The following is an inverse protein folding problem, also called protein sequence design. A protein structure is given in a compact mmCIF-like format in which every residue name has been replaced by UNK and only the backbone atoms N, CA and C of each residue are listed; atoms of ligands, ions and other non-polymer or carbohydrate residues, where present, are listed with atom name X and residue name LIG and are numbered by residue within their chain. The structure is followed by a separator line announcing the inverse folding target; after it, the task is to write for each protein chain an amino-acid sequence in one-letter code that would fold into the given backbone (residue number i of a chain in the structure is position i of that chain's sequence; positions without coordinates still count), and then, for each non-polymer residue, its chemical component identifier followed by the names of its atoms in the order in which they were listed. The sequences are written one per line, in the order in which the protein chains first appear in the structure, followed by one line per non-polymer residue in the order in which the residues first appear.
data_IF_921866155409
#
_entry.id   IF_921866155409
#
_cell.length_a   1.000
_cell.length_b   1.000
_cell.length_c   1.000
_cell.angle_alpha   90.00
_cell.angle_beta   90.00
_cell.angle_gamma   90.00
#
_symmetry.space_group_name_H-M   'P 1'
#
loop_
_entity.id
_entity.type
_entity.pdbx_description
1 polymer ?
#
# COMPACT_ATOMS: atom_id res chain seq x y z
N UNK A 1 -68.53 56.29 -27.57
CA UNK A 1 -68.59 55.07 -28.55
C UNK A 1 -67.69 54.11 -28.76
N UNK A 2 -67.10 53.34 -28.42
CA UNK A 2 -65.50 52.94 -28.50
C UNK A 2 -65.98 51.53 -27.92
N UNK A 3 -65.92 50.73 -29.08
CA UNK A 3 -66.16 49.28 -28.50
C UNK A 3 -64.77 48.78 -28.24
N UNK A 4 -64.44 48.34 -26.94
CA UNK A 4 -63.82 47.23 -26.45
C UNK A 4 -63.39 45.62 -26.94
N UNK A 5 -62.37 45.27 -28.12
CA UNK A 5 -62.49 44.08 -28.32
C UNK A 5 -61.68 42.91 -27.35
N UNK A 6 -62.31 41.93 -27.17
CA UNK A 6 -61.21 41.02 -25.87
C UNK A 6 -60.78 40.60 -26.97
N UNK A 7 -59.36 40.45 -26.19
CA UNK A 7 -58.03 39.33 -26.91
C UNK A 7 -58.11 38.05 -25.72
N UNK A 8 -58.33 37.08 -26.38
CA UNK A 8 -57.94 35.78 -25.79
C UNK A 8 -56.45 35.25 -25.61
N UNK A 9 -55.54 35.22 -24.59
CA UNK A 9 -54.64 34.56 -23.72
C UNK A 9 -54.24 33.31 -24.08
N UNK A 10 -53.72 32.71 -25.29
CA UNK A 10 -53.13 31.12 -24.92
C UNK A 10 -52.23 30.71 -23.79
N UNK A 11 -52.32 30.06 -23.29
CA UNK A 11 -51.93 29.78 -22.20
C UNK A 11 -51.02 28.04 -22.64
N UNK A 12 -49.32 28.44 -22.70
CA UNK A 12 -48.35 27.73 -23.23
C UNK A 12 -48.38 27.17 -21.86
N UNK A 13 -48.49 25.59 -21.96
CA UNK A 13 -47.56 24.68 -20.88
C UNK A 13 -46.14 24.53 -21.44
N UNK A 14 -45.69 25.18 -20.45
CA UNK A 14 -43.94 25.09 -19.85
C UNK A 14 -43.78 23.86 -19.30
N UNK A 15 -43.14 22.71 -20.58
CA UNK A 15 -43.02 21.44 -20.09
C UNK A 15 -41.58 21.60 -18.85
N UNK A 16 -41.75 21.15 -17.85
CA UNK A 16 -40.60 21.00 -17.39
C UNK A 16 -39.90 19.92 -17.13
N UNK A 17 -38.96 19.83 -17.95
CA UNK A 17 -37.89 18.59 -18.20
C UNK A 17 -37.19 18.93 -17.13
N UNK A 18 -37.36 17.57 -16.18
CA UNK A 18 -36.28 17.34 -15.03
C UNK A 18 -35.30 16.61 -15.73
N UNK A 19 -34.23 17.67 -16.01
CA UNK A 19 -33.21 17.24 -16.24
C UNK A 19 -32.16 16.57 -14.74
N UNK A 20 -32.12 15.08 -15.38
CA UNK A 20 -31.30 14.55 -14.12
C UNK A 20 -30.13 15.57 -13.98
N UNK A 21 -29.80 15.96 -12.57
CA UNK A 21 -28.55 16.34 -12.28
C UNK A 21 -27.50 15.35 -11.96
N UNK A 22 -27.03 15.20 -13.16
CA UNK A 22 -25.41 14.04 -13.10
C UNK A 22 -24.92 14.78 -12.05
N UNK A 23 -25.33 13.81 -10.57
CA UNK A 23 -24.27 14.23 -9.17
C UNK A 23 -23.00 13.92 -9.96
N UNK A 24 -22.21 14.76 -9.61
CA UNK A 24 -20.78 14.91 -9.92
C UNK A 24 -20.36 14.12 -8.49
N UNK A 25 -19.96 12.73 -9.40
CA UNK A 25 -19.05 11.82 -8.20
C UNK A 25 -18.02 12.99 -7.64
N UNK A 26 -17.89 12.86 -6.12
CA UNK A 26 -16.99 13.63 -5.66
C UNK A 26 -15.22 13.07 -6.11
N UNK A 27 -14.29 13.71 -5.29
CA UNK A 27 -12.73 13.42 -5.49
C UNK A 27 -12.92 12.37 -4.95
N UNK A 28 -12.03 10.95 -4.92
CA UNK A 28 -11.96 10.02 -4.22
C UNK A 28 -11.44 9.86 -3.17
N UNK A 29 -11.49 9.10 -2.43
CA UNK A 29 -11.56 9.46 -0.44
C UNK A 29 -10.17 8.72 -0.59
N UNK A 30 -9.41 7.95 -1.64
CA UNK A 30 -8.00 7.46 -1.31
C UNK A 30 -7.18 7.14 -2.86
N UNK A 31 -6.41 7.44 -2.96
CA UNK A 31 -5.55 6.71 -4.23
C UNK A 31 -5.46 5.19 -3.86
N UNK A 32 -5.19 5.05 -5.51
CA UNK A 32 -4.88 3.14 -5.34
C UNK A 32 -3.65 3.17 -5.97
N UNK A 33 -2.42 2.37 -5.26
CA UNK A 33 -0.98 2.15 -5.99
C UNK A 33 -0.78 0.56 -6.51
N UNK A 34 0.11 0.55 -7.33
CA UNK A 34 -0.07 -1.07 -7.58
C UNK A 34 1.48 -1.75 -7.27
N UNK A 35 1.36 -2.09 -6.22
CA UNK A 35 2.01 -3.14 -5.54
C UNK A 35 3.25 -3.77 -6.70
N UNK A 36 4.27 -4.31 -6.54
CA UNK A 36 5.26 -4.92 -7.84
C UNK A 36 4.96 -6.55 -7.19
N UNK A 37 5.17 -6.83 -6.21
CA UNK A 37 4.26 -8.10 -5.76
C UNK A 37 3.22 -8.70 -6.41
N UNK A 38 2.01 -8.15 -6.70
CA UNK A 38 1.21 -8.56 -7.96
C UNK A 38 1.42 -8.97 -9.08
N UNK A 39 2.60 -8.68 -9.87
CA UNK A 39 3.04 -8.49 -11.22
C UNK A 39 4.53 -9.85 -11.37
N UNK A 40 4.63 -10.65 -9.70
CA UNK A 40 5.91 -11.53 -9.50
C UNK A 40 6.16 -12.42 -10.39
N UNK A 41 4.91 -12.65 -11.69
CA UNK A 41 5.41 -13.86 -12.14
C UNK A 41 5.53 -13.63 -13.45
N UNK A 42 5.21 -11.92 -13.70
CA UNK A 42 4.38 -11.21 -14.94
C UNK A 42 6.36 -10.91 -15.10
N UNK A 43 6.37 -9.60 -14.17
CA UNK A 43 7.24 -8.93 -14.00
C UNK A 43 9.01 -9.39 -13.57
N UNK A 44 10.01 -8.92 -14.21
CA UNK A 44 11.65 -9.65 -13.86
C UNK A 44 12.16 -9.95 -15.29
N UNK A 45 13.16 -10.35 -15.06
CA UNK A 45 14.37 -10.40 -16.38
C UNK A 45 14.21 -12.23 -17.11
N UNK A 46 14.19 -12.23 -18.33
CA UNK A 46 14.32 -13.32 -19.16
C UNK A 46 13.24 -12.79 -20.01
N UNK A 47 13.15 -14.37 -20.54
CA UNK A 47 12.05 -14.95 -22.04
C UNK A 47 10.72 -14.30 -21.68
N UNK A 48 9.56 -13.63 -22.05
CA UNK A 48 8.91 -13.65 -21.80
C UNK A 48 8.27 -12.51 -20.79
N UNK A 49 9.49 -12.21 -20.10
CA UNK A 49 8.83 -11.25 -18.92
C UNK A 49 8.72 -9.73 -19.29
N UNK A 50 8.01 -8.84 -18.44
CA UNK A 50 8.20 -7.62 -18.43
C UNK A 50 8.73 -6.96 -17.80
N UNK A 51 10.10 -6.22 -18.71
CA UNK A 51 11.22 -5.48 -17.73
C UNK A 51 10.81 -4.95 -17.00
N UNK A 52 11.27 -5.11 -15.52
CA UNK A 52 10.71 -4.65 -14.09
C UNK A 52 10.91 -2.26 -14.48
N UNK A 53 12.01 -1.69 -15.45
CA UNK A 53 11.60 -0.63 -16.02
C UNK A 53 10.28 -0.20 -16.81
N UNK A 54 9.51 -1.18 -17.22
CA UNK A 54 8.29 -1.05 -17.81
C UNK A 54 7.01 -1.02 -16.68
N UNK A 55 7.13 -1.64 -15.48
CA UNK A 55 6.12 -1.53 -14.59
C UNK A 55 5.51 -0.05 -14.32
N UNK A 56 5.62 1.19 -14.33
CA UNK A 56 5.13 2.35 -14.68
C UNK A 56 4.10 2.49 -15.66
N UNK A 57 4.91 2.40 -16.78
CA UNK A 57 4.09 2.13 -18.07
C UNK A 57 2.95 0.92 -17.93
N UNK A 58 3.38 0.06 -17.27
CA UNK A 58 1.89 -1.70 -17.64
C UNK A 58 1.14 -0.63 -16.06
N UNK A 59 1.59 -0.25 -15.51
CA UNK A 59 0.44 0.45 -13.99
C UNK A 59 -0.46 1.40 -14.59
N UNK A 60 0.26 2.56 -15.53
CA UNK A 60 -0.94 3.38 -16.30
C UNK A 60 -1.32 2.97 -17.63
N UNK A 61 -0.56 2.05 -18.65
CA UNK A 61 -1.69 1.54 -19.53
C UNK A 61 -2.78 0.45 -19.45
N UNK A 62 -2.19 -0.70 -18.29
CA UNK A 62 -2.90 -1.67 -17.98
C UNK A 62 -4.00 -1.89 -17.20
N UNK A 63 -4.24 -0.77 -16.05
CA UNK A 63 -4.57 -0.16 -14.76
C UNK A 63 -5.25 0.98 -15.06
N UNK A 64 -4.46 2.00 -15.44
CA UNK A 64 -5.01 3.51 -15.35
C UNK A 64 -4.89 3.70 -13.98
N UNK A 65 -3.53 3.28 -13.30
CA UNK A 65 -2.91 3.45 -11.96
C UNK A 65 -1.71 4.46 -12.02
N UNK A 66 -1.82 5.60 -11.28
CA UNK A 66 -1.17 6.60 -11.29
C UNK A 66 0.34 6.61 -10.31
N UNK A 67 0.76 5.63 -9.04
CA UNK A 67 1.22 5.35 -8.19
C UNK A 67 1.49 3.65 -8.45
N UNK A 68 3.04 3.37 -8.38
CA UNK A 68 3.36 2.19 -7.72
C UNK A 68 4.35 1.70 -6.45
N UNK A 69 4.68 0.69 -6.08
CA UNK A 69 5.45 0.20 -5.21
C UNK A 69 6.26 -0.87 -5.45
N UNK A 70 7.59 -0.48 -5.49
CA UNK A 70 8.52 -1.16 -5.87
C UNK A 70 8.90 -2.55 -4.70
N UNK A 71 9.44 -3.61 -5.50
CA UNK A 71 9.87 -4.79 -4.66
C UNK A 71 11.32 -4.93 -4.83
N UNK A 72 12.24 -4.60 -3.94
CA UNK A 72 13.61 -4.60 -4.04
C UNK A 72 14.32 -5.76 -4.70
N UNK A 73 13.49 -7.19 -4.56
CA UNK A 73 14.32 -8.20 -5.45
C UNK A 73 13.70 -8.51 -6.54
N UNK A 74 13.14 -7.51 -7.32
CA UNK A 74 12.77 -7.03 -8.75
C UNK A 74 13.26 -6.30 -9.55
N UNK A 75 14.36 -5.39 -8.96
CA UNK A 75 15.09 -4.64 -9.53
C UNK A 75 16.06 -4.87 -10.05
N UNK A 76 16.56 -5.36 -11.34
CA UNK A 76 17.54 -5.60 -12.54
C UNK A 76 18.83 -5.43 -11.35
N UNK A 77 19.20 -4.22 -11.56
CA UNK A 77 20.16 -3.39 -10.65
C UNK A 77 19.87 -2.04 -9.92
N UNK A 78 21.02 -2.24 -8.84
CA UNK A 78 20.95 -0.86 -7.89
C UNK A 78 22.27 0.39 -8.54
N UNK A 79 22.41 0.75 -9.37
CA UNK A 79 22.92 1.27 -10.43
C UNK A 79 22.47 2.18 -10.59
N UNK A 80 23.19 3.68 -9.84
CA UNK A 80 22.38 5.25 -10.19
C UNK A 80 22.13 5.13 -11.82
N UNK A 81 22.45 4.74 -13.15
CA UNK A 81 21.94 4.90 -14.01
C UNK A 81 20.44 4.10 -14.04
N UNK A 82 20.43 2.90 -13.26
CA UNK A 82 19.15 1.92 -13.52
C UNK A 82 17.96 2.68 -12.86
N UNK A 83 18.32 3.36 -11.37
CA UNK A 83 17.72 4.19 -10.69
C UNK A 83 16.74 5.45 -11.56
N UNK A 84 17.57 6.07 -11.89
CA UNK A 84 17.72 7.29 -12.96
C UNK A 84 16.48 7.29 -14.29
N UNK A 85 16.99 6.08 -14.50
CA UNK A 85 15.99 5.36 -15.80
C UNK A 85 14.84 5.18 -15.69
N UNK A 86 14.83 4.04 -14.40
CA UNK A 86 13.39 4.22 -13.39
C UNK A 86 12.14 4.83 -13.12
N UNK A 87 13.28 6.04 -12.47
CA UNK A 87 12.35 7.42 -12.20
C UNK A 87 12.41 7.93 -13.68
N UNK A 88 12.95 8.21 -14.41
CA UNK A 88 12.60 8.78 -15.58
C UNK A 88 10.96 8.32 -15.99
N UNK A 89 11.33 6.89 -16.82
CA UNK A 89 10.31 5.96 -17.10
C UNK A 89 8.71 6.45 -15.92
N UNK A 90 8.98 6.36 -14.93
CA UNK A 90 7.78 7.11 -14.08
C UNK A 90 7.38 8.53 -14.39
N UNK A 91 8.22 9.07 -14.51
CA UNK A 91 7.97 10.62 -15.16
C UNK A 91 7.19 10.56 -16.13
N UNK A 92 7.79 9.99 -17.08
CA UNK A 92 7.42 10.08 -18.90
C UNK A 92 5.63 9.22 -18.86
N UNK A 93 5.53 8.21 -17.97
CA UNK A 93 4.29 7.76 -17.50
C UNK A 93 3.20 8.58 -16.82
N UNK A 94 3.66 10.03 -16.21
CA UNK A 94 2.70 10.21 -14.88
C UNK A 94 2.08 9.16 -14.02
N UNK A 95 3.37 8.59 -13.44
CA UNK A 95 3.17 7.50 -12.28
C UNK A 95 4.12 8.19 -11.48
N UNK A 96 3.68 7.79 -10.08
CA UNK A 96 4.66 8.29 -8.63
C UNK A 96 5.09 7.15 -8.16
N UNK A 97 6.49 6.99 -7.83
CA UNK A 97 6.92 5.69 -6.91
C UNK A 97 6.85 6.37 -5.49
N UNK A 98 6.32 5.64 -4.44
CA UNK A 98 5.93 5.61 -3.47
C UNK A 98 6.45 4.83 -2.07
N UNK A 99 6.89 3.56 -2.55
CA UNK A 99 8.25 2.88 -1.61
C UNK A 99 8.58 1.94 -2.41
N UNK A 100 9.02 1.37 -1.47
CA UNK A 100 10.22 0.01 -1.61
C UNK A 100 10.23 -0.77 -0.85
N UNK A 101 9.34 -2.18 -1.07
CA UNK A 101 9.45 -3.11 -0.11
C UNK A 101 10.47 -3.62 -0.33
N UNK A 102 11.46 -4.03 0.66
CA UNK A 102 12.63 -4.03 0.72
C UNK A 102 13.00 -5.59 1.44
N UNK A 103 12.86 -6.54 0.44
CA UNK A 103 13.44 -8.04 1.00
C UNK A 103 14.69 -8.62 1.13
N UNK A 104 14.82 -9.55 1.74
CA UNK A 104 16.18 -10.03 1.59
C UNK A 104 17.31 -9.60 2.44
N UNK A 105 17.07 -8.61 2.78
CA UNK A 105 18.23 -7.86 3.53
C UNK A 105 18.55 -7.75 4.80
N UNK A 106 18.05 -9.16 5.23
CA UNK A 106 18.76 -9.30 6.23
C UNK A 106 17.84 -9.88 8.01
N UNK A 107 18.20 -9.71 9.50
CA UNK A 107 17.75 -10.07 10.46
C UNK A 107 17.61 -8.68 11.20
N UNK A 108 17.02 -8.06 11.03
CA UNK A 108 16.92 -7.07 12.62
C UNK A 108 16.62 -7.11 13.48
N UNK A 109 15.95 -8.25 13.63
CA UNK A 109 15.69 -8.62 15.55
C UNK A 109 16.82 -10.06 15.62
N UNK A 110 18.02 -10.25 14.38
CA UNK A 110 18.60 -11.31 15.42
C UNK A 110 19.34 -10.95 16.73
N UNK A 111 19.75 -12.16 17.47
CA UNK A 111 19.90 -11.92 18.91
C UNK A 111 21.92 -11.56 18.12
N UNK A 112 22.33 -12.38 17.04
CA UNK A 112 23.59 -11.72 16.83
C UNK A 112 23.62 -9.78 16.75
N UNK A 113 24.62 -9.17 16.94
CA UNK A 113 24.46 -7.82 17.52
C UNK A 113 25.21 -7.41 15.56
N UNK A 114 25.92 -8.32 15.35
CA UNK A 114 27.22 -7.78 13.97
C UNK A 114 25.75 -8.01 12.98
N UNK A 115 24.95 -9.18 12.57
CA UNK A 115 23.91 -9.71 11.89
C UNK A 115 23.04 -8.58 11.66
N UNK A 116 22.26 -7.50 12.96
CA UNK A 116 21.70 -6.44 13.44
C UNK A 116 22.40 -4.98 12.33
N UNK A 117 23.60 -5.08 12.70
CA UNK A 117 24.32 -4.04 12.02
C UNK A 117 24.27 -4.08 10.45
N UNK A 118 24.46 -5.61 10.23
CA UNK A 118 24.77 -5.27 9.20
C UNK A 118 23.53 -4.97 7.92
N UNK A 119 22.17 -5.88 8.57
CA UNK A 119 20.76 -4.96 8.19
C UNK A 119 20.35 -4.07 8.06
N UNK A 120 21.16 -3.26 9.10
CA UNK A 120 21.09 -1.73 9.30
C UNK A 120 21.59 -1.31 7.61
N UNK A 121 22.64 -1.60 7.68
CA UNK A 121 23.82 -1.32 6.75
C UNK A 121 23.24 -1.07 4.98
N UNK A 122 22.79 -2.61 5.36
CA UNK A 122 22.00 -3.02 3.82
C UNK A 122 20.79 -2.37 3.23
N UNK A 123 19.91 -1.81 5.19
CA UNK A 123 18.40 -1.17 4.42
C UNK A 123 18.75 0.53 4.19
N UNK A 124 19.90 0.76 4.90
CA UNK A 124 19.93 2.07 4.71
C UNK A 124 20.36 2.41 3.80
N UNK A 125 21.19 1.53 2.27
CA UNK A 125 21.34 1.62 1.17
C UNK A 125 20.01 2.05 0.36
N UNK A 126 19.02 1.16 0.68
CA UNK A 126 17.48 1.40 0.23
C UNK A 126 16.70 2.78 0.13
N UNK A 127 17.24 3.10 1.56
CA UNK A 127 16.83 4.48 1.82
C UNK A 127 17.51 5.08 0.77
N UNK A 128 18.58 5.24 0.49
CA UNK A 128 19.08 5.85 -0.28
C UNK A 128 18.63 5.80 -1.84
N UNK A 129 18.18 4.97 -2.56
CA UNK A 129 17.46 4.15 -3.32
C UNK A 129 15.99 4.86 -3.51
N UNK A 130 15.44 4.47 -2.43
CA UNK A 130 14.26 5.30 -1.98
C UNK A 130 14.35 6.96 -2.24
N UNK A 131 14.84 7.79 -1.40
CA UNK A 131 15.51 9.04 -1.74
C UNK A 131 15.41 9.29 -3.08
N UNK A 132 16.48 8.92 -3.89
CA UNK A 132 16.59 8.96 -5.45
C UNK A 132 15.72 9.04 -6.26
N UNK A 133 14.36 7.79 -5.74
CA UNK A 133 13.51 7.33 -6.33
C UNK A 133 12.06 9.01 -5.96
N UNK A 134 11.96 9.71 -5.32
CA UNK A 134 11.14 10.59 -4.39
C UNK A 134 10.50 9.86 -4.10
N UNK A 135 10.72 8.44 -3.72
CA UNK A 135 9.60 7.83 -2.65
C UNK A 135 9.62 8.28 -1.31
N UNK A 136 8.71 8.10 -0.68
CA UNK A 136 8.29 8.01 1.11
C UNK A 136 8.41 7.63 1.84
N UNK A 137 8.64 5.99 1.41
CA UNK A 137 9.46 5.03 2.35
C UNK A 137 9.98 4.03 1.96
N UNK A 138 10.69 3.01 2.74
CA UNK A 138 10.90 1.97 2.73
C UNK A 138 10.43 1.06 3.59
N UNK A 139 9.54 -0.18 3.05
CA UNK A 139 8.82 -1.36 4.09
C UNK A 139 10.18 -2.25 4.24
N UNK A 140 10.40 -2.44 4.97
CA UNK A 140 10.89 -3.84 5.69
C UNK A 140 10.59 -4.96 6.46
N UNK A 141 10.61 -6.05 6.84
CA UNK A 141 10.10 -7.38 7.24
C UNK A 141 11.10 -7.05 8.60
N UNK A 142 10.08 -7.98 9.53
CA UNK A 142 10.42 -7.97 11.46
C UNK A 142 11.35 -8.96 11.24
N UNK A 143 12.37 -9.67 10.80
CA UNK A 143 12.47 -10.68 10.74
C UNK A 143 14.03 -11.08 11.88
N UNK A 144 14.36 -12.34 12.10
CA UNK A 144 15.14 -12.41 12.93
C UNK A 144 14.65 -13.34 14.55
N UNK A 145 13.17 -13.31 14.56
CA UNK A 145 12.72 -14.24 15.60
C UNK A 145 11.44 -14.69 14.98
N UNK A 146 11.34 -15.93 15.75
CA UNK A 146 9.78 -17.04 15.80
C UNK A 146 8.82 -16.23 15.85
N UNK A 147 7.70 -16.50 15.30
CA UNK A 147 6.16 -15.93 15.66
C UNK A 147 5.95 -15.95 16.83
N UNK A 148 6.06 -17.56 17.15
CA UNK A 148 5.31 -17.42 18.65
C UNK A 148 6.28 -17.04 19.78
N UNK A 149 7.26 -16.04 19.87
CA UNK A 149 7.93 -15.60 20.39
C UNK A 149 6.54 -14.41 21.41
N UNK A 150 5.54 -13.85 20.73
CA UNK A 150 3.96 -13.43 20.93
C UNK A 150 3.93 -13.62 22.40
N UNK A 151 3.99 -15.00 22.49
CA UNK A 151 3.25 -15.77 23.28
C UNK A 151 4.39 -16.08 24.57
N UNK A 152 5.52 -15.18 24.57
CA UNK A 152 6.20 -15.34 25.29
C UNK A 152 6.74 -14.02 26.09
N UNK A 153 6.37 -13.33 27.30
CA UNK A 153 6.01 -11.63 27.66
C UNK A 153 7.97 -11.39 27.67
N UNK A 154 8.41 -12.37 28.01
CA UNK A 154 9.96 -12.12 28.38
C UNK A 154 10.49 -12.10 27.34
N UNK A 155 10.41 -12.99 26.07
CA UNK A 155 10.81 -13.48 25.22
C UNK A 155 10.89 -12.76 24.02
N UNK A 156 9.60 -11.67 23.99
CA UNK A 156 9.21 -10.86 23.31
C UNK A 156 9.39 -9.34 23.48
N UNK A 157 9.57 -9.04 24.61
CA UNK A 157 10.44 -7.77 25.55
C UNK A 157 12.02 -7.97 24.70
N UNK A 158 12.56 -9.14 24.33
CA UNK A 158 13.99 -9.16 24.65
C UNK A 158 13.91 -8.73 22.93
N UNK A 159 13.05 -9.59 22.28
CA UNK A 159 12.75 -9.46 20.78
C UNK A 159 12.70 -8.11 20.48
N UNK A 160 11.85 -7.15 21.07
CA UNK A 160 11.43 -5.52 21.06
C UNK A 160 12.84 -4.66 21.60
N UNK A 161 13.35 -5.45 22.60
CA UNK A 161 14.75 -4.30 23.13
C UNK A 161 15.60 -4.30 22.41
N UNK A 162 16.18 -5.34 21.26
CA UNK A 162 16.96 -5.56 20.76
C UNK A 162 16.73 -4.68 18.95
N UNK A 163 15.68 -4.81 18.78
CA UNK A 163 15.24 -4.58 17.14
C UNK A 163 15.06 -2.78 17.20
N UNK A 164 14.51 -2.33 18.61
CA UNK A 164 14.18 -0.67 18.53
C UNK A 164 15.07 -0.08 18.29
N UNK A 165 16.48 -0.02 18.66
CA UNK A 165 17.63 0.65 18.37
C UNK A 165 18.23 0.67 17.02
N UNK A 166 18.04 -0.67 16.39
CA UNK A 166 18.37 -0.68 15.05
C UNK A 166 17.49 -0.01 14.00
N UNK A 167 15.87 -0.02 14.39
CA UNK A 167 15.22 0.17 13.52
C UNK A 167 15.31 2.20 13.78
N UNK A 168 15.21 2.55 14.90
CA UNK A 168 15.66 3.75 14.92
C UNK A 168 16.75 4.22 14.45
N UNK A 169 18.12 3.84 14.41
CA UNK A 169 18.92 3.90 13.26
C UNK A 169 18.52 4.34 11.94
N UNK A 170 17.93 3.54 11.33
CA UNK A 170 17.36 3.35 10.15
C UNK A 170 16.21 4.62 9.72
N UNK A 171 15.37 5.14 11.09
CA UNK A 171 14.73 6.54 11.61
C UNK A 171 15.76 7.51 11.10
N UNK A 172 16.35 7.32 11.95
CA UNK A 172 17.51 8.59 12.08
C UNK A 172 18.21 8.83 10.54
N UNK A 173 18.52 7.98 9.94
CA UNK A 173 19.42 7.47 8.62
C UNK A 173 18.09 8.34 7.47
N UNK A 174 17.03 7.98 7.78
CA UNK A 174 16.05 7.81 6.91
C UNK A 174 15.18 9.63 6.99
N UNK A 175 15.50 10.33 8.46
CA UNK A 175 15.09 11.40 8.12
C UNK A 175 15.64 12.32 7.99
N UNK A 176 17.16 12.35 7.37
CA UNK A 176 18.19 13.32 7.00
C UNK A 176 17.54 13.14 5.20
N UNK A 177 16.98 12.49 4.72
CA UNK A 177 16.53 12.02 3.78
C UNK A 177 14.71 12.26 3.23
N UNK A 178 14.31 12.52 4.05
CA UNK A 178 12.96 12.71 3.57
C UNK A 178 11.95 11.04 3.89
N UNK A 179 12.75 9.74 4.38
CA UNK A 179 12.36 8.43 3.66
C UNK A 179 11.65 8.28 5.11
N UNK A 180 10.20 7.52 5.51
CA UNK A 180 9.64 6.78 6.59
C UNK A 180 10.66 5.20 6.54
N UNK A 181 10.62 4.86 7.55
CA UNK A 181 10.79 3.25 7.93
C UNK A 181 9.62 2.99 7.89
N UNK A 182 8.66 1.56 7.18
CA UNK A 182 8.10 0.86 7.48
C UNK A 182 8.41 -0.56 7.77
N UNK A 183 7.36 -1.19 9.07
CA UNK A 183 6.96 -2.50 8.76
C UNK A 183 5.64 -3.05 8.23
N UNK A 184 5.42 -3.93 7.93
CA UNK A 184 4.69 -4.89 7.74
C UNK A 184 4.21 -5.98 8.53
N UNK A 185 2.51 -6.32 9.11
CA UNK A 185 2.16 -7.29 9.87
C UNK A 185 2.87 -8.33 8.52
N UNK A 186 3.75 -9.11 7.88
CA UNK A 186 4.34 -10.00 7.47
C UNK A 186 5.46 -11.31 8.36
N UNK A 187 4.92 -12.14 8.60
CA UNK A 187 5.55 -12.99 9.18
C UNK A 187 6.21 -13.19 10.65
N UNK A 188 7.20 -13.82 11.12
CA UNK A 188 7.14 -13.43 12.58
C UNK A 188 6.57 -12.72 13.67
N UNK A 189 7.22 -11.98 14.72
CA UNK A 189 6.68 -11.26 15.53
C UNK A 189 5.47 -9.98 14.77
N UNK A 190 5.74 -9.37 13.51
CA UNK A 190 4.64 -8.65 12.85
C UNK A 190 3.70 -9.56 12.43
N UNK A 191 3.43 -10.47 12.85
CA UNK A 191 1.81 -11.33 12.52
C UNK A 191 0.84 -10.99 13.71
N UNK A 192 1.13 -9.97 14.72
CA UNK A 192 0.93 -10.18 15.92
C UNK A 192 0.97 -8.57 16.13
N UNK A 193 -0.59 -8.06 16.06
CA UNK A 193 -0.69 -6.34 15.98
C UNK A 193 -0.09 -5.98 17.15
N UNK A 194 -0.30 -6.57 18.89
CA UNK A 194 0.14 -6.23 19.87
C UNK A 194 1.87 -5.72 20.06
N UNK A 195 2.55 -6.89 19.22
CA UNK A 195 3.78 -6.81 19.42
C UNK A 195 3.93 -5.69 18.50
N UNK A 196 3.74 -5.52 17.46
CA UNK A 196 4.12 -4.38 16.26
C UNK A 196 3.99 -2.96 17.33
N UNK A 197 2.82 -2.94 17.88
CA UNK A 197 2.61 -1.86 18.61
C UNK A 197 3.64 -1.58 19.62
N UNK A 198 3.97 -2.27 20.35
CA UNK A 198 4.72 -2.25 21.14
C UNK A 198 6.34 -2.04 20.82
N UNK A 199 6.73 -2.33 19.81
CA UNK A 199 7.90 -1.82 18.43
C UNK A 199 7.80 -0.62 18.27
N UNK A 200 6.19 -0.37 18.38
CA UNK A 200 6.07 1.15 17.68
C UNK A 200 6.61 2.41 18.93
N UNK A 201 5.76 2.16 20.43
CA UNK A 201 6.43 2.45 21.05
C UNK A 201 7.47 2.56 22.01
N UNK A 202 8.43 1.54 21.29
CA UNK A 202 9.50 1.40 21.88
C UNK A 202 10.31 2.01 20.96
N UNK A 203 10.46 2.26 19.60
CA UNK A 203 11.23 3.11 18.93
C UNK A 203 10.96 4.29 18.75
N UNK A 204 9.35 5.15 19.08
CA UNK A 204 9.28 6.40 19.10
C UNK A 204 9.96 7.08 18.55
N UNK A 205 9.72 7.26 17.08
CA UNK A 205 10.60 8.20 16.07
C UNK A 205 8.99 8.49 15.07
N UNK A 206 9.07 10.01 14.91
CA UNK A 206 8.18 10.25 13.77
C UNK A 206 8.03 9.57 12.11
N UNK A 207 9.39 9.01 12.28
CA UNK A 207 9.70 8.16 10.86
C UNK A 207 9.46 7.03 10.91
N UNK A 208 9.03 6.39 12.03
CA UNK A 208 8.89 4.97 12.21
C UNK A 208 7.05 4.96 12.08
N UNK A 209 6.45 3.24 11.14
CA UNK A 209 5.31 3.30 11.05
C UNK A 209 5.16 2.14 10.50
N UNK A 210 3.37 1.59 10.09
CA UNK A 210 3.67 0.44 9.76
C UNK A 210 2.97 0.75 8.61
N UNK A 211 2.64 -0.38 8.01
CA UNK A 211 2.03 -1.01 6.52
C UNK A 211 0.99 -2.08 7.05
N UNK A 212 -0.18 -1.88 7.13
CA UNK A 212 -0.90 -2.75 7.71
C UNK A 212 -1.28 -3.51 6.51
N UNK A 213 -1.28 -4.76 5.86
CA UNK A 213 -1.78 -5.75 5.18
C UNK A 213 -2.96 -6.51 5.63
N UNK A 214 -4.13 -6.17 4.77
CA UNK A 214 -5.09 -7.20 4.78
C UNK A 214 -5.16 -8.72 4.88
N UNK A 215 -4.03 -8.71 4.23
CA UNK A 215 -4.64 -10.55 4.06
C UNK A 215 -3.27 -11.20 4.84
N UNK A 216 -2.68 -10.30 5.54
CA UNK A 216 -1.08 -11.42 5.89
C UNK A 216 -1.43 -11.72 7.47
N UNK A 217 -2.64 -10.89 8.20
CA UNK A 217 -2.72 -11.84 9.34
C UNK A 217 -2.69 -13.69 9.77
N UNK A 218 -2.26 -13.92 10.45
CA UNK A 218 -2.30 -15.77 10.57
C UNK A 218 -4.10 -15.85 11.12
N UNK A 219 -4.98 -17.02 10.70
CA UNK A 219 -6.27 -17.38 11.39
C UNK A 219 -6.67 -16.79 12.33
N UNK A 220 -6.18 -16.98 13.75
CA UNK A 220 -6.38 -16.24 14.86
C UNK A 220 -5.82 -15.40 15.49
N UNK A 221 -5.46 -14.02 14.42
CA UNK A 221 -5.52 -12.90 14.33
C UNK A 221 -7.45 -12.34 13.72
N UNK A 222 -7.59 -11.82 14.64
CA UNK A 222 -8.77 -10.60 14.03
C UNK A 222 -8.45 -10.11 13.39
N UNK A 223 -8.51 -9.79 11.86
CA UNK A 223 -7.52 -8.80 11.01
C UNK A 223 -8.40 -7.16 10.99
N UNK A 224 -9.70 -7.78 11.24
CA UNK A 224 -9.96 -6.02 11.54
C UNK A 224 -9.64 -5.03 12.86
N UNK A 225 -9.71 -5.44 13.77
CA UNK A 225 -9.42 -5.23 15.16
C UNK A 225 -7.72 -5.05 14.64
N UNK A 226 -6.88 -6.16 13.90
CA UNK A 226 -5.47 -5.76 14.25
C UNK A 226 -5.22 -4.63 13.16
N UNK A 227 -6.07 -4.70 12.06
CA UNK A 227 -5.89 -3.02 11.34
C UNK A 227 -6.35 -2.15 11.69
N UNK A 228 -7.17 -1.96 12.80
CA UNK A 228 -7.86 -0.80 13.47
C UNK A 228 -6.43 -0.82 14.13
N UNK A 229 -5.83 -1.51 15.37
CA UNK A 229 -4.76 -1.02 15.90
C UNK A 229 -3.52 -0.54 15.01
N UNK A 230 -3.14 -1.22 14.09
CA UNK A 230 -2.03 -0.77 13.42
C UNK A 230 -2.15 0.69 12.42
N UNK A 231 -3.43 0.87 11.87
CA UNK A 231 -3.66 2.15 11.31
C UNK A 231 -3.78 3.49 12.41
N UNK A 232 -3.30 3.13 13.38
CA UNK A 232 -2.62 3.96 14.61
C UNK A 232 -1.42 4.99 14.27
N UNK A 233 -0.60 4.14 13.57
CA UNK A 233 0.78 4.21 13.35
C UNK A 233 1.14 4.07 11.63
N UNK A 234 -0.07 4.06 10.51
CA UNK A 234 0.15 3.70 9.20
C UNK A 234 0.34 4.77 8.93
N UNK A 235 1.30 4.37 7.64
CA UNK A 235 1.70 5.27 6.51
C UNK A 235 1.76 4.95 5.16
N UNK A 236 1.17 3.77 4.72
CA UNK A 236 0.74 3.01 3.42
C UNK A 236 0.00 2.19 4.11
N UNK A 237 -1.02 1.70 3.40
CA UNK A 237 -2.24 0.25 3.72
C UNK A 237 -2.03 -0.83 2.57
N UNK A 238 -1.55 -2.04 2.39
CA UNK A 238 -1.51 -2.60 1.31
C UNK A 238 -3.22 -3.85 1.64
N UNK A 239 -3.62 -3.75 0.57
CA UNK A 239 -4.95 -4.38 -0.13
C UNK A 239 -4.44 -5.72 -0.70
N UNK A 240 -3.88 -6.81 0.06
CA UNK A 240 -3.37 -8.14 -0.46
C UNK A 240 -5.14 -8.70 -0.39
N UNK A 241 -4.85 -9.21 -2.08
CA UNK A 241 -6.24 -9.81 -2.24
C UNK A 241 -5.92 -11.27 -3.08
N UNK A 242 -6.63 -12.12 -2.71
CA UNK A 242 -6.42 -13.52 -3.25
C UNK A 242 -7.55 -14.10 -4.74
N UNK A 243 -8.45 -13.68 -4.15
CA UNK A 243 -9.80 -14.29 -5.18
C UNK A 243 -11.23 -13.47 -4.84
N UNK A 244 -11.90 -13.50 -5.91
CA UNK A 244 -13.32 -12.65 -6.17
C UNK A 244 -14.32 -13.26 -6.47
N UNK A 245 -15.30 -12.96 -6.25
CA UNK A 245 -16.43 -13.68 -6.54
C UNK A 245 -17.29 -13.12 -7.86
N UNK A 246 -17.40 -14.36 -8.78
CA UNK A 246 -17.43 -13.94 -10.27
C UNK A 246 -18.56 -13.18 -10.35
N UNK A 247 -19.74 -12.84 -9.59
CA UNK A 247 -21.32 -12.42 -9.88
C UNK A 247 -21.03 -10.63 -9.20
N UNK A 248 -20.91 -11.22 -7.63
CA UNK A 248 -20.51 -9.50 -6.94
C UNK A 248 -19.40 -8.91 -7.31
N UNK A 249 -17.87 -9.46 -7.54
CA UNK A 249 -16.90 -8.81 -7.42
C UNK A 249 -15.72 -8.55 -6.25
N UNK A 250 -16.63 -8.76 -5.24
CA UNK A 250 -16.41 -9.08 -3.70
C UNK A 250 -15.11 -9.79 -3.62
N UNK A 251 -14.15 -9.76 -2.88
CA UNK A 251 -12.90 -10.43 -2.20
C UNK A 251 -14.01 -11.48 -1.42
N UNK A 252 -13.03 -13.07 -1.59
CA UNK A 252 -13.78 -13.96 -1.17
C UNK A 252 -13.52 -14.32 0.29
N UNK A 253 -12.22 -14.08 0.68
CA UNK A 253 -11.50 -14.21 2.08
C UNK A 253 -11.44 -13.07 3.09
N UNK A 254 -11.64 -11.90 2.65
CA UNK A 254 -12.63 -10.89 3.54
C UNK A 254 -13.41 -9.77 3.14
N UNK A 255 -13.73 -9.24 4.37
CA UNK A 255 -14.37 -7.62 4.16
C UNK A 255 -13.97 -6.68 4.13
N UNK A 256 -13.96 -6.35 2.57
CA UNK A 256 -13.00 -5.40 1.81
C UNK A 256 -14.00 -4.19 1.97
N UNK A 257 -15.13 -3.88 2.66
CA UNK A 257 -16.26 -2.71 3.11
C UNK A 257 -15.53 -2.02 4.57
N UNK A 258 -15.72 -3.21 5.11
CA UNK A 258 -15.17 -2.96 6.34
C UNK A 258 -13.75 -2.51 6.55
N UNK A 259 -12.86 -3.03 5.91
CA UNK A 259 -11.47 -2.86 6.02
C UNK A 259 -11.55 -1.13 5.51
N UNK A 260 -12.25 -0.89 4.48
CA UNK A 260 -11.75 0.61 3.80
C UNK A 260 -12.90 1.50 5.03
N UNK A 261 -13.81 1.23 5.78
CA UNK A 261 -14.38 2.00 6.78
C UNK A 261 -13.70 2.21 8.19
N UNK A 262 -12.84 1.17 8.42
CA UNK A 262 -11.59 1.03 9.36
C UNK A 262 -10.38 1.94 8.79
N UNK A 263 -9.86 1.84 7.85
CA UNK A 263 -9.05 2.77 7.35
C UNK A 263 -9.49 4.02 6.97
N UNK A 264 -10.39 4.18 5.75
CA UNK A 264 -10.71 5.33 5.16
C UNK A 264 -12.00 6.43 6.63
N UNK A 265 -12.90 5.58 6.92
CA UNK A 265 -14.12 6.53 7.78
C UNK A 265 -13.67 6.56 9.28
N UNK A 266 -12.92 5.88 9.56
CA UNK A 266 -12.36 5.91 11.23
C UNK A 266 -10.96 6.28 11.51
N UNK A 267 -9.70 6.00 10.72
CA UNK A 267 -8.65 6.48 10.88
C UNK A 267 -8.54 7.81 9.68
N UNK A 268 -8.97 8.00 9.15
CA UNK A 268 -9.28 9.80 8.49
C UNK A 268 -7.83 9.39 7.08
N UNK A 269 -7.88 8.31 6.84
CA UNK A 269 -6.87 8.05 5.64
C UNK A 269 -6.64 8.18 4.22
N UNK A 270 -6.33 9.39 3.89
CA UNK A 270 -6.68 9.71 2.61
C UNK A 270 -5.37 9.61 1.50
N UNK A 271 -4.21 8.73 1.94
CA UNK A 271 -3.15 8.37 1.20
C UNK A 271 -3.43 7.09 -0.23
N UNK A 272 -2.48 6.23 -0.42
CA UNK A 272 -2.69 5.59 -1.52
C UNK A 272 -2.78 3.91 -0.46
N UNK A 273 -4.26 3.72 -1.16
CA UNK A 273 -3.73 1.79 -0.95
C UNK A 273 -3.81 1.03 -1.99
N UNK A 274 -2.26 0.13 -1.55
CA UNK A 274 -1.73 -1.03 -2.75
C UNK A 274 -2.64 -1.68 -3.25
N UNK A 275 -2.52 -1.96 -4.04
CA UNK A 275 -3.09 -3.39 -4.46
C UNK A 275 -2.30 -4.53 -5.11
N UNK A 276 -2.00 -5.49 -3.74
CA UNK A 276 -1.23 -6.69 -3.80
C UNK A 276 -2.33 -7.89 -3.91
N UNK A 277 -1.82 -8.60 -5.49
CA UNK A 277 -2.61 -9.58 -6.01
C UNK A 277 -2.04 -10.74 -5.50
N UNK A 278 -2.48 -11.54 -4.76
CA UNK A 278 -1.03 -13.08 -4.54
C UNK A 278 -2.32 -14.23 -4.41
N UNK A 279 -3.57 -14.10 -6.12
CA UNK A 279 -4.01 -15.59 -5.85
C UNK A 279 -3.17 -16.17 -7.06
N UNK A 280 -4.13 -16.72 -7.45
CA UNK A 280 -3.81 -18.21 -7.87
C UNK A 280 -4.70 -18.95 -9.23
N UNK A 281 -6.24 -18.03 -9.20
CA UNK A 281 -7.04 -18.83 -9.99
C UNK A 281 -7.37 -17.74 -11.43
N UNK A 282 -7.60 -16.29 -10.89
CA UNK A 282 -6.96 -15.52 -12.11
C UNK A 282 -5.70 -15.15 -12.41
N UNK A 283 -5.46 -14.86 -13.88
CA UNK A 283 -4.13 -14.19 -14.53
C UNK A 283 -3.66 -12.63 -13.17
N UNK A 284 -2.48 -12.16 -13.22
CA UNK A 284 -2.00 -11.31 -12.33
C UNK A 284 -3.05 -10.31 -13.08
N UNK A 285 -2.70 -9.85 -13.84
CA UNK A 285 -3.70 -8.76 -14.52
C UNK A 285 -5.02 -8.75 -14.37
N UNK A 286 -5.55 -9.89 -14.14
CA UNK A 286 -7.01 -9.95 -14.06
C UNK A 286 -7.30 -10.16 -12.98
N UNK A 287 -6.28 -9.94 -11.48
CA UNK A 287 -6.42 -10.50 -10.38
C UNK A 287 -6.27 -8.84 -9.81
N UNK A 288 -5.15 -7.85 -10.65
CA UNK A 288 -5.12 -6.44 -9.92
C UNK A 288 -6.36 -5.37 -10.69
N UNK A 289 -6.80 -6.26 -11.74
CA UNK A 289 -8.15 -5.51 -12.03
C UNK A 289 -9.30 -5.52 -11.37
N UNK A 290 -9.41 -7.05 -11.17
CA UNK A 290 -10.39 -7.45 -10.24
C UNK A 290 -10.44 -6.57 -8.55
N UNK A 291 -9.56 -6.29 -8.02
CA UNK A 291 -9.10 -5.92 -6.83
C UNK A 291 -9.13 -4.04 -7.30
N UNK A 292 -9.48 -3.79 -8.48
CA UNK A 292 -9.18 -2.10 -8.90
C UNK A 292 -10.25 -2.22 -8.87
N UNK A 293 -11.61 -2.94 -9.51
CA UNK A 293 -12.50 -2.46 -9.76
C UNK A 293 -13.18 -2.05 -8.12
N UNK A 294 -13.00 -3.17 -7.39
CA UNK A 294 -13.44 -3.19 -5.70
C UNK A 294 -13.38 -1.93 -5.10
N UNK A 295 -12.09 -1.93 -5.42
CA UNK A 295 -11.52 -0.72 -4.56
C UNK A 295 -11.93 0.75 -5.12
N UNK A 296 -12.29 0.84 -6.62
CA UNK A 296 -13.05 2.21 -7.49
C UNK A 296 -14.46 2.18 -6.83
N UNK A 297 -15.06 0.84 -6.14
CA UNK A 297 -16.21 0.94 -5.63
C UNK A 297 -16.35 1.47 -4.13
N UNK A 298 -15.73 1.32 -3.35
CA UNK A 298 -15.27 1.74 -2.21
C UNK A 298 -14.72 2.73 -1.85
N UNK A 299 -14.34 4.00 -3.20
CA UNK A 299 -13.54 5.25 -3.19
C UNK A 299 -14.47 6.36 -2.97
N UNK A 300 -15.42 6.12 -3.62
CA UNK A 300 -16.75 7.13 -3.87
C UNK A 300 -17.75 7.12 -2.95
#
# INVERSE_FOLDING_TARGET
MKTAGVGAAALGLAGFGLGAAEEKAGAPRFGISLAGWSLHRSVGEGEGKIPHLEMPRVAREEFGIEAIELVSTMLASRDAAYVRQLAKNAADHDVKILLIMVDGEGEIASEDAAKRADAVARHSRWIDIAADLGCHSIRLNWHGAPADVVSRPRECKAVIDRSAPAFRQLCDYGDGKNVNVLIENHGGPSSYPEAMVQLMLAVDHPRFGTLPDFGNFPADVDRYRATDLLMNFAKAVSAKCNDFDDETGEETGMDYGRLIEIVVDKHDYHGYIGIEYGGSRLSEFDGVRACKRLLDRLRV
#
